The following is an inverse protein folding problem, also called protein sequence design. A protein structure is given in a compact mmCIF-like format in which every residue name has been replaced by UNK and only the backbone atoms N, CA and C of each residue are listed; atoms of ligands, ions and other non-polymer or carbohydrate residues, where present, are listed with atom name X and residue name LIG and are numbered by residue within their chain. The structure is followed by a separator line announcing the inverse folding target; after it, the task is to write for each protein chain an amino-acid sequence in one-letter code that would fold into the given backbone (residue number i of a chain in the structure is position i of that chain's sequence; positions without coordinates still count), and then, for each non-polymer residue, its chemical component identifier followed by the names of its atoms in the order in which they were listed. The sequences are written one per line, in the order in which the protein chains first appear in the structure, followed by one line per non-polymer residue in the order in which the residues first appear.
data_IF_578815496288
#
_entry.id   IF_578815496288
#
_cell.length_a   1.000
_cell.length_b   1.000
_cell.length_c   1.000
_cell.angle_alpha   90.00
_cell.angle_beta   90.00
_cell.angle_gamma   90.00
#
_symmetry.space_group_name_H-M   'P 1'
#
loop_
_entity.id
_entity.type
_entity.pdbx_description
1 polymer ?
#
# COMPACT_ATOMS: atom_id res chain seq x y z
N UNK A 1 19.86 -21.73 6.76
CA UNK A 1 19.34 -23.10 8.58
C UNK A 1 18.88 -21.98 8.87
N UNK A 2 17.05 -21.79 9.54
CA UNK A 2 16.81 -20.56 10.22
C UNK A 2 17.68 -21.43 11.72
N UNK A 3 17.81 -20.69 12.52
CA UNK A 3 18.09 -20.77 14.37
C UNK A 3 16.63 -21.47 14.58
N UNK A 4 16.54 -22.48 15.38
CA UNK A 4 15.25 -23.02 16.07
C UNK A 4 14.66 -21.39 16.94
N UNK A 5 13.32 -21.36 16.73
CA UNK A 5 12.44 -20.73 17.43
C UNK A 5 12.28 -21.08 19.36
N UNK A 6 13.21 -19.98 19.52
CA UNK A 6 13.66 -20.09 21.38
C UNK A 6 12.67 -19.27 21.71
N UNK A 7 12.11 -19.31 22.60
CA UNK A 7 10.54 -19.05 23.45
C UNK A 7 9.36 -19.01 23.33
N UNK A 8 8.44 -20.23 23.80
CA UNK A 8 6.85 -20.31 23.84
C UNK A 8 6.55 -19.05 24.17
N UNK A 9 5.32 -18.65 23.88
CA UNK A 9 4.70 -17.45 24.70
C UNK A 9 4.38 -17.92 26.44
N UNK A 10 4.62 -16.88 26.99
CA UNK A 10 4.40 -17.26 28.39
C UNK A 10 2.91 -17.58 28.62
N UNK A 11 2.88 -18.87 29.19
CA UNK A 11 1.20 -19.82 29.27
C UNK A 11 0.65 -18.85 30.16
N UNK A 12 -0.28 -18.89 30.33
CA UNK A 12 -1.24 -17.80 31.23
C UNK A 12 -1.34 -19.06 32.47
N UNK A 13 -1.99 -18.02 33.40
CA UNK A 13 -1.68 -18.85 35.28
C UNK A 13 -3.05 -19.90 34.56
N UNK A 14 -2.96 -21.01 35.38
CA UNK A 14 -3.62 -22.47 35.24
C UNK A 14 -5.08 -21.85 35.48
N UNK A 15 -5.51 -20.82 36.36
CA UNK A 15 -6.66 -20.15 36.57
C UNK A 15 -7.32 -19.65 35.26
N UNK A 16 -6.40 -19.42 34.69
CA UNK A 16 -7.10 -18.36 33.29
C UNK A 16 -7.80 -19.49 32.21
N UNK A 17 -8.87 -18.62 31.63
CA UNK A 17 -9.96 -19.76 31.05
C UNK A 17 -9.18 -20.06 29.65
N UNK A 18 -9.08 -21.71 29.64
CA UNK A 18 -8.20 -21.79 28.69
C UNK A 18 -8.79 -22.14 27.15
N UNK A 19 -10.29 -21.86 26.99
CA UNK A 19 -10.56 -20.85 26.11
C UNK A 19 -10.31 -19.61 25.04
N UNK A 20 -9.99 -18.84 26.21
CA UNK A 20 -9.06 -17.49 25.87
C UNK A 20 -7.45 -17.52 25.26
N UNK A 21 -7.07 -18.35 25.83
CA UNK A 21 -5.49 -19.14 25.87
C UNK A 21 -4.58 -18.24 24.02
N UNK A 22 -5.45 -18.82 23.07
CA UNK A 22 -4.67 -18.76 21.81
C UNK A 22 -5.30 -17.16 21.39
N UNK A 23 -6.49 -17.02 21.85
CA UNK A 23 -7.23 -15.53 21.38
C UNK A 23 -6.56 -14.50 22.51
N UNK A 24 -6.06 -14.38 23.53
CA UNK A 24 -5.59 -13.13 24.00
C UNK A 24 -4.40 -12.63 23.00
N UNK A 25 -3.49 -13.32 22.47
CA UNK A 25 -2.81 -12.73 21.81
C UNK A 25 -3.07 -12.22 20.59
N UNK A 26 -3.91 -12.80 19.98
CA UNK A 26 -4.90 -12.63 18.33
C UNK A 26 -6.18 -11.96 18.73
N UNK A 27 -6.47 -11.61 19.61
CA UNK A 27 -7.83 -10.53 19.51
C UNK A 27 -8.23 -9.50 18.57
N UNK A 28 -6.88 -8.74 18.91
CA UNK A 28 -6.72 -7.24 18.21
C UNK A 28 -6.63 -8.00 16.60
N UNK A 29 -6.24 -8.61 16.04
CA UNK A 29 -5.66 -9.25 14.58
C UNK A 29 -7.06 -10.04 14.27
N UNK A 30 -8.15 -10.66 14.95
CA UNK A 30 -9.17 -11.67 14.60
C UNK A 30 -10.36 -10.59 14.53
N UNK A 31 -10.24 -9.52 15.69
CA UNK A 31 -11.26 -8.44 15.86
C UNK A 31 -11.36 -7.41 14.43
N UNK A 32 -10.00 -7.18 14.20
CA UNK A 32 -10.21 -6.66 12.55
C UNK A 32 -10.00 -7.10 11.23
N UNK A 33 -9.38 -8.78 10.69
CA UNK A 33 -9.04 -9.47 9.86
C UNK A 33 -10.07 -9.70 9.75
N UNK A 34 -11.75 -9.79 9.99
CA UNK A 34 -13.07 -9.88 9.17
C UNK A 34 -12.51 -11.14 8.36
N UNK A 35 -11.59 -12.38 8.77
CA UNK A 35 -11.30 -13.37 7.71
C UNK A 35 -10.30 -14.35 8.95
N UNK A 36 -9.85 -15.36 8.45
CA UNK A 36 -8.88 -16.36 9.08
C UNK A 36 -7.30 -15.37 9.75
N UNK A 37 -7.57 -15.24 10.90
CA UNK A 37 -6.40 -14.16 11.57
C UNK A 37 -5.19 -14.90 11.09
N UNK A 38 -4.15 -13.77 10.74
CA UNK A 38 -2.44 -14.35 10.66
C UNK A 38 -2.15 -13.68 12.03
N UNK A 39 -2.11 -14.45 13.01
CA UNK A 39 -1.48 -14.20 14.18
C UNK A 39 0.03 -13.47 14.22
N UNK A 40 -0.42 -12.44 15.06
CA UNK A 40 1.23 -11.51 15.08
C UNK A 40 2.73 -12.81 15.83
N UNK A 41 3.78 -13.16 14.68
CA UNK A 41 4.82 -13.32 14.96
C UNK A 41 5.22 -12.86 15.99
N UNK A 42 5.63 -13.60 16.99
CA UNK A 42 6.50 -13.22 18.33
C UNK A 42 7.95 -12.63 18.11
N UNK A 43 8.11 -11.74 18.41
CA UNK A 43 9.35 -10.63 18.69
C UNK A 43 10.03 -10.38 17.05
N UNK A 44 9.55 -9.26 16.18
CA UNK A 44 9.89 -8.89 15.18
C UNK A 44 10.88 -8.12 14.89
N UNK A 45 11.80 -8.74 14.02
CA UNK A 45 13.74 -8.68 14.34
C UNK A 45 13.92 -6.99 13.88
N UNK A 46 14.28 -6.20 14.16
CA UNK A 46 14.66 -4.57 13.56
C UNK A 46 13.97 -5.18 12.14
N UNK A 47 13.41 -3.70 11.93
CA UNK A 47 12.84 -3.62 10.47
C UNK A 47 13.93 -2.99 9.38
N UNK A 48 14.08 -4.00 8.99
CA UNK A 48 15.16 -3.66 7.67
C UNK A 48 14.73 -2.02 6.88
N UNK A 49 15.27 -1.58 6.39
CA UNK A 49 14.92 -0.42 5.52
C UNK A 49 14.13 -0.83 4.15
N UNK A 50 12.96 -0.15 4.17
CA UNK A 50 11.89 -0.97 2.89
C UNK A 50 12.73 -0.96 1.35
N UNK A 51 12.95 -2.05 0.76
CA UNK A 51 13.18 -2.16 -0.97
C UNK A 51 13.06 -0.96 -1.96
N UNK A 52 14.02 -0.80 -2.77
CA UNK A 52 13.73 0.54 -3.45
C UNK A 52 14.08 -0.01 -4.88
N UNK A 53 14.57 -0.88 -4.91
CA UNK A 53 14.70 -1.86 -6.80
C UNK A 53 14.40 -3.38 -6.12
N UNK A 54 13.98 -3.70 -7.08
CA UNK A 54 13.31 -5.49 -7.37
C UNK A 54 13.69 -5.67 -8.42
N UNK A 55 13.83 -7.30 -8.70
CA UNK A 55 13.77 -7.72 -10.21
C UNK A 55 12.60 -7.66 -10.49
N UNK A 56 12.81 -7.86 -12.70
CA UNK A 56 11.49 -7.70 -13.32
C UNK A 56 11.15 -9.34 -12.55
N UNK A 57 9.53 -9.10 -12.88
CA UNK A 57 8.56 -10.70 -12.49
C UNK A 57 7.48 -11.02 -13.35
N UNK A 58 7.48 -12.00 -13.63
CA UNK A 58 6.75 -12.29 -14.94
C UNK A 58 5.60 -12.02 -15.12
N UNK A 59 4.74 -11.28 -13.89
CA UNK A 59 3.19 -11.21 -13.87
C UNK A 59 3.41 -9.94 -12.52
N UNK A 60 3.48 -8.57 -13.02
CA UNK A 60 3.44 -7.41 -12.20
C UNK A 60 1.73 -6.70 -12.01
N UNK A 61 0.99 -6.52 -11.20
CA UNK A 61 0.20 -5.85 -10.87
C UNK A 61 -0.13 -4.24 -10.34
N UNK A 62 -0.61 -3.35 -10.99
CA UNK A 62 -0.77 -1.57 -10.07
C UNK A 62 -1.59 -1.42 -9.69
N UNK A 63 -1.98 -1.57 -8.16
CA UNK A 63 -3.49 -1.01 -7.82
C UNK A 63 -3.45 0.38 -7.10
N UNK A 64 -4.35 1.02 -7.78
CA UNK A 64 -4.28 2.67 -7.21
C UNK A 64 -4.83 2.73 -6.01
N UNK A 65 -5.76 4.75 -5.77
CA UNK A 65 -5.57 4.87 -4.21
C UNK A 65 -7.02 4.16 -3.78
N UNK A 66 -7.39 4.02 -2.56
CA UNK A 66 -8.16 2.39 -1.73
C UNK A 66 -8.54 3.61 -1.03
N UNK A 67 -8.61 4.50 -0.07
CA UNK A 67 -9.12 5.37 0.88
C UNK A 67 -10.03 4.67 1.85
N UNK A 68 -10.01 3.97 2.46
CA UNK A 68 -10.76 3.38 3.11
C UNK A 68 -11.79 3.18 3.24
N UNK A 69 -11.96 2.39 1.82
CA UNK A 69 -13.06 1.61 0.78
C UNK A 69 -12.35 0.45 0.84
N UNK A 70 -12.67 -0.53 1.78
CA UNK A 70 -12.10 -2.13 1.76
C UNK A 70 -13.40 -2.48 1.00
N UNK A 71 -14.61 -2.78 0.14
CA UNK A 71 -15.50 -3.43 -0.26
C UNK A 71 -14.91 -3.10 -1.90
N UNK A 72 -14.20 -2.00 -2.17
CA UNK A 72 -13.78 -1.19 -3.19
C UNK A 72 -12.49 -1.92 -3.60
N UNK A 73 -11.90 -2.08 -2.74
CA UNK A 73 -10.64 -3.08 -2.77
C UNK A 73 -10.28 -4.12 -3.16
N UNK A 74 -11.07 -4.81 -2.30
CA UNK A 74 -12.02 -6.72 -2.61
C UNK A 74 -12.54 -6.27 -3.90
N UNK A 75 -12.90 -6.15 -4.68
CA UNK A 75 -13.38 -5.52 -5.92
C UNK A 75 -12.00 -5.51 -6.88
N UNK A 76 -11.22 -4.54 -7.05
CA UNK A 76 -9.93 -4.27 -7.63
C UNK A 76 -9.30 -5.70 -7.53
N UNK A 77 -8.66 -6.21 -6.01
CA UNK A 77 -8.31 -7.54 -5.87
C UNK A 77 -8.78 -8.73 -6.82
N UNK A 78 -10.10 -8.85 -7.03
CA UNK A 78 -11.21 -9.18 -7.80
C UNK A 78 -10.98 -9.61 -9.22
N UNK A 79 -10.26 -8.19 -9.59
CA UNK A 79 -10.58 -7.79 -10.72
C UNK A 79 -9.43 -8.68 -11.40
N UNK A 80 -7.84 -9.33 -10.90
CA UNK A 80 -6.74 -8.88 -11.22
C UNK A 80 -6.82 -9.97 -10.92
N UNK A 81 -7.65 -11.33 -10.47
CA UNK A 81 -7.85 -13.06 -10.31
C UNK A 81 -6.55 -13.03 -8.77
N UNK A 82 -6.58 -11.87 -8.14
CA UNK A 82 -5.19 -12.33 -6.64
C UNK A 82 -6.30 -12.90 -5.68
N UNK A 83 -7.60 -12.84 -5.72
CA UNK A 83 -8.50 -13.21 -4.28
C UNK A 83 -9.69 -13.82 -4.61
N UNK A 84 -9.98 -15.08 -3.84
CA UNK A 84 -10.99 -15.87 -4.10
C UNK A 84 -12.80 -15.22 -3.94
N UNK A 85 -13.62 -15.67 -3.48
CA UNK A 85 -14.96 -15.36 -3.14
C UNK A 85 -14.51 -15.39 -1.14
N UNK A 86 -13.56 -15.68 -0.54
CA UNK A 86 -13.59 -15.80 0.96
C UNK A 86 -11.94 -14.67 0.96
N UNK A 87 -11.65 -13.71 0.22
CA UNK A 87 -10.72 -12.51 0.01
C UNK A 87 -9.05 -13.48 1.01
N UNK A 88 -8.88 -14.87 0.17
CA UNK A 88 -7.79 -15.42 -0.23
C UNK A 88 -6.49 -15.22 -1.09
N UNK A 89 -5.87 -15.38 -0.65
CA UNK A 89 -4.73 -15.70 -2.44
C UNK A 89 -5.14 -16.76 -3.16
N UNK A 90 -4.87 -15.68 -4.32
CA UNK A 90 -5.04 -17.24 -5.32
C UNK A 90 -3.72 -16.37 -6.70
N UNK A 91 -3.45 -15.22 -6.50
CA UNK A 91 -2.34 -14.56 -7.44
C UNK A 91 -1.24 -15.45 -7.68
N UNK A 92 -1.20 -16.61 -7.22
CA UNK A 92 0.40 -17.45 -7.25
C UNK A 92 1.35 -16.56 -6.91
N UNK A 93 2.57 -16.40 -7.91
CA UNK A 93 3.56 -15.99 -7.97
C UNK A 93 3.52 -14.24 -8.33
N UNK A 94 2.21 -13.80 -8.60
CA UNK A 94 1.99 -12.54 -8.80
C UNK A 94 2.30 -11.66 -7.85
N UNK A 95 3.38 -10.68 -8.27
CA UNK A 95 3.43 -9.51 -7.66
C UNK A 95 2.84 -7.94 -8.04
N UNK A 96 1.94 -7.59 -6.39
CA UNK A 96 1.10 -6.40 -6.57
C UNK A 96 1.64 -5.33 -6.07
N UNK A 97 1.69 -4.00 -6.44
CA UNK A 97 1.79 -2.54 -6.10
C UNK A 97 0.54 -1.64 -5.96
N UNK A 98 0.73 -1.48 -4.76
CA UNK A 98 -0.37 -0.70 -4.24
C UNK A 98 0.22 0.83 -4.05
N UNK A 99 -0.28 1.85 -4.86
CA UNK A 99 0.53 2.83 -5.10
C UNK A 99 -0.05 4.47 -3.92
N UNK A 100 -0.46 3.97 -2.46
CA UNK A 100 -0.64 4.35 -1.42
C UNK A 100 -2.22 4.81 -1.37
N UNK A 101 -2.02 5.96 -0.61
CA UNK A 101 -3.14 6.70 0.18
C UNK A 101 -4.34 5.48 -0.01
N UNK A 102 -4.13 4.30 1.16
CA UNK A 102 -4.94 3.52 2.47
C UNK A 102 -6.04 4.29 2.86
N UNK A 103 -5.65 5.29 3.61
CA UNK A 103 -6.03 5.79 4.72
C UNK A 103 -6.97 7.38 3.72
N UNK A 104 -7.85 7.42 5.38
CA UNK A 104 -8.51 8.62 5.03
C UNK A 104 -10.11 8.46 3.46
N UNK A 105 -11.34 9.55 3.45
CA UNK A 105 -11.95 9.70 3.14
C UNK A 105 -12.98 8.04 3.08
N UNK A 106 -12.86 7.20 3.65
CA UNK A 106 -13.87 6.06 4.08
C UNK A 106 -13.17 5.83 5.34
N UNK A 107 -14.59 4.89 5.61
CA UNK A 107 -14.55 4.66 7.13
C UNK A 107 -13.90 3.10 7.64
N UNK A 108 -13.86 2.39 6.61
CA UNK A 108 -12.76 1.27 6.35
C UNK A 108 -11.55 0.63 6.62
N UNK A 109 -10.86 1.94 7.25
CA UNK A 109 -9.34 2.16 7.17
C UNK A 109 -8.44 1.19 7.94
N UNK A 110 -8.88 0.84 9.35
CA UNK A 110 -7.98 -0.32 10.02
C UNK A 110 -8.38 -1.56 9.05
N UNK A 111 -9.84 -2.11 9.12
CA UNK A 111 -10.21 -3.47 8.02
C UNK A 111 -9.43 -3.51 6.91
N UNK A 112 -9.18 -2.79 6.29
CA UNK A 112 -8.00 -2.28 5.21
C UNK A 112 -6.64 -2.91 5.12
N UNK A 113 -6.32 -1.99 6.18
CA UNK A 113 -4.89 -2.24 6.59
C UNK A 113 -4.64 -3.71 7.01
N UNK A 114 -5.21 -4.57 7.31
CA UNK A 114 -5.51 -5.99 7.89
C UNK A 114 -5.73 -7.03 6.85
N UNK A 115 -6.41 -6.29 6.00
CA UNK A 115 -7.24 -7.25 4.68
C UNK A 115 -5.10 -7.36 4.01
N UNK A 116 -4.81 -6.00 3.31
CA UNK A 116 -3.46 -5.95 2.49
C UNK A 116 -2.21 -7.02 3.65
N UNK A 117 -2.27 -6.49 4.86
CA UNK A 117 -1.35 -7.48 5.51
C UNK A 117 -1.42 -8.74 5.84
N UNK A 118 -3.01 -9.49 5.82
CA UNK A 118 -3.04 -10.89 5.36
C UNK A 118 -2.59 -11.42 4.28
N UNK A 119 -2.76 -10.58 2.87
CA UNK A 119 -2.36 -10.50 1.76
C UNK A 119 -0.99 -11.06 1.37
N UNK A 120 -0.12 -10.19 1.87
CA UNK A 120 0.80 -9.83 2.06
C UNK A 120 1.70 -10.99 2.50
N UNK A 121 1.13 -11.71 3.52
CA UNK A 121 1.79 -12.80 3.91
C UNK A 121 1.19 -14.09 3.11
N UNK A 122 0.08 -13.92 2.74
CA UNK A 122 -0.38 -15.08 2.10
C UNK A 122 0.32 -15.08 0.17
N UNK A 123 0.70 -14.08 -0.32
CA UNK A 123 0.87 -13.91 -1.21
C UNK A 123 2.74 -14.58 -1.30
N UNK A 124 3.59 -14.11 -0.37
CA UNK A 124 4.86 -14.53 0.25
C UNK A 124 5.24 -16.51 -0.04
N UNK A 125 3.84 -16.96 0.98
CA UNK A 125 4.01 -18.25 1.03
C UNK A 125 3.81 -18.72 -0.37
N UNK A 126 3.29 -18.36 -1.24
CA UNK A 126 2.96 -18.37 -2.72
C UNK A 126 3.66 -18.11 -3.71
N UNK A 127 5.28 -17.60 -3.30
CA UNK A 127 6.03 -17.20 -4.18
C UNK A 127 5.93 -15.99 -4.92
N UNK A 128 4.51 -15.33 -4.47
CA UNK A 128 4.50 -13.98 -5.04
C UNK A 128 4.60 -12.64 -4.11
N UNK A 129 4.57 -11.02 -4.04
CA UNK A 129 4.43 -10.72 -2.91
C UNK A 129 3.59 -9.42 -3.03
N UNK A 130 3.25 -8.95 -2.32
CA UNK A 130 2.35 -7.41 -1.60
C UNK A 130 2.81 -5.78 -1.59
N UNK A 131 3.42 -5.47 -2.29
CA UNK A 131 3.78 -4.02 -2.09
C UNK A 131 3.28 -3.16 -1.76
N UNK A 132 2.89 -2.31 -0.48
CA UNK A 132 2.22 -1.23 -0.38
C UNK A 132 3.03 0.42 -0.14
N UNK A 133 2.88 1.00 -0.96
CA UNK A 133 3.39 2.52 -0.75
C UNK A 133 3.18 3.59 0.06
N UNK A 134 3.96 4.18 0.79
CA UNK A 134 3.27 5.26 1.44
C UNK A 134 3.11 6.59 0.42
N UNK A 135 1.64 6.77 0.68
CA UNK A 135 1.15 7.91 -0.02
C UNK A 135 0.61 9.21 1.18
N UNK A 136 0.21 10.65 0.20
CA UNK A 136 0.10 11.77 1.35
C UNK A 136 -0.50 11.53 2.24
N UNK A 137 -1.83 10.38 2.00
CA UNK A 137 -3.02 10.56 3.47
C UNK A 137 -2.11 9.60 4.67
N UNK A 138 -1.34 8.48 4.25
CA UNK A 138 -0.18 8.08 4.85
C UNK A 138 0.37 8.79 5.80
N UNK A 139 1.39 9.65 5.28
CA UNK A 139 1.85 11.12 5.76
C UNK A 139 1.37 11.64 6.29
N UNK A 140 0.40 12.26 6.29
CA UNK A 140 -0.66 13.69 6.87
C UNK A 140 -1.14 12.98 7.94
N UNK A 141 -2.00 11.64 7.97
CA UNK A 141 -2.07 10.84 9.20
C UNK A 141 -0.75 10.58 10.18
N UNK A 142 -0.05 9.74 10.09
CA UNK A 142 1.39 10.13 10.91
C UNK A 142 1.33 11.19 11.10
N UNK A 143 1.70 12.18 10.44
CA UNK A 143 1.98 13.69 11.01
C UNK A 143 0.95 14.70 11.97
N UNK A 144 -0.68 14.02 12.05
CA UNK A 144 -1.62 14.57 13.24
C UNK A 144 -2.54 15.22 12.08
N UNK A 145 -2.30 15.13 10.61
CA UNK A 145 -2.93 16.16 10.05
C UNK A 145 -4.14 15.46 9.86
N UNK A 146 -5.60 15.47 9.83
CA UNK A 146 -6.45 14.84 9.94
C UNK A 146 -8.04 15.33 8.95
N UNK A 147 -7.17 16.33 8.47
CA UNK A 147 -8.19 16.95 7.24
C UNK A 147 -9.45 16.15 6.45
N UNK A 148 -8.96 15.19 6.09
CA UNK A 148 -9.77 14.34 4.90
C UNK A 148 -10.37 12.96 5.49
N UNK A 149 -10.42 12.86 7.17
CA UNK A 149 -10.94 11.82 7.97
C UNK A 149 -12.25 12.20 8.21
N UNK A 150 -12.94 10.98 7.85
CA UNK A 150 -14.41 11.01 7.96
C UNK A 150 -15.05 10.56 9.86
N UNK A 151 -15.60 11.45 10.06
CA UNK A 151 -16.48 10.60 11.43
C UNK A 151 -16.26 9.40 11.40
N UNK A 152 -16.71 8.59 10.47
CA UNK A 152 -16.31 7.03 10.99
C UNK A 152 -15.36 6.52 11.07
N UNK A 153 -13.96 7.39 10.09
CA UNK A 153 -12.69 7.01 9.81
C UNK A 153 -11.74 7.48 11.42
N UNK A 154 -12.89 8.59 12.20
CA UNK A 154 -12.75 9.10 13.32
C UNK A 154 -12.41 8.45 14.34
N UNK A 155 -13.77 7.91 14.33
CA UNK A 155 -14.04 7.21 15.54
C UNK A 155 -13.50 5.52 15.73
N UNK A 156 -13.51 4.81 14.42
CA UNK A 156 -13.20 3.60 14.36
C UNK A 156 -11.79 3.64 15.38
N UNK A 157 -10.98 4.54 15.23
CA UNK A 157 -9.63 4.69 16.23
C UNK A 157 -10.08 4.63 17.81
N UNK A 158 -11.19 4.98 17.79
CA UNK A 158 -11.61 5.06 19.50
C UNK A 158 -12.00 3.79 20.05
N UNK A 159 -12.64 2.64 19.25
CA UNK A 159 -13.05 1.35 19.14
C UNK A 159 -11.58 0.65 19.13
N UNK A 160 -11.09 1.19 18.07
CA UNK A 160 -9.30 0.37 18.71
C UNK A 160 -8.71 0.12 19.53
N UNK A 161 -8.59 1.58 20.21
CA UNK A 161 -7.73 1.98 21.54
C UNK A 161 -9.08 1.52 22.49
N UNK A 162 -10.27 1.05 22.68
CA UNK A 162 -11.12 0.69 23.70
C UNK A 162 -10.88 -1.03 23.12
N UNK A 163 -10.61 -1.89 22.05
CA UNK A 163 -10.35 -3.25 21.81
C UNK A 163 -8.89 -3.77 22.65
N UNK A 164 -7.89 -3.03 22.04
CA UNK A 164 -6.30 -2.71 22.85
C UNK A 164 -6.79 -2.66 24.29
N UNK A 165 -7.11 -1.50 24.52
CA UNK A 165 -7.11 -1.68 26.11
C UNK A 165 -7.90 -3.15 27.02
N UNK A 166 -9.00 -3.47 26.43
CA UNK A 166 -9.27 -4.93 27.03
C UNK A 166 -7.83 -5.75 26.19
N UNK A 167 -7.77 -5.99 25.55
CA UNK A 167 -6.44 -6.50 25.20
C UNK A 167 -5.52 -6.83 26.56
N UNK A 168 -4.94 -5.97 26.60
CA UNK A 168 -3.92 -5.20 27.92
C UNK A 168 -4.18 -5.82 29.26
N UNK A 169 -6.25 -5.44 29.13
CA UNK A 169 -6.45 -6.55 30.69
C UNK A 169 -6.74 -7.83 30.84
N UNK A 170 -7.17 -8.21 29.34
CA UNK A 170 -6.87 -9.70 29.64
C UNK A 170 -5.19 -10.71 29.51
N UNK A 171 -4.25 -9.62 28.94
CA UNK A 171 -3.14 -10.33 29.44
C UNK A 171 -2.40 -10.30 30.43
N UNK A 172 -2.58 -9.08 30.70
CA UNK A 172 -2.63 -8.88 32.32
C UNK A 172 -2.60 -9.98 33.15
N UNK A 173 -4.19 -10.44 32.96
CA UNK A 173 -4.55 -11.34 33.45
C UNK A 173 -4.43 -12.61 33.60
N UNK A 174 -3.75 -12.95 32.37
CA UNK A 174 -3.07 -14.01 31.69
C UNK A 174 -1.64 -13.85 31.73
N UNK A 175 -1.11 -13.01 33.10
CA UNK A 175 0.21 -12.60 33.84
C UNK A 175 1.46 -12.25 33.00
N UNK A 176 0.99 -11.60 31.68
CA UNK A 176 1.62 -11.34 30.55
C UNK A 176 2.35 -9.80 30.99
N UNK A 177 2.38 -9.43 32.29
CA UNK A 177 2.84 -7.81 32.40
C UNK A 177 3.42 -7.19 31.75
N UNK A 178 4.59 -8.03 30.95
CA UNK A 178 5.70 -7.17 30.19
C UNK A 178 4.60 -6.36 29.03
N UNK A 179 3.92 -7.24 28.56
CA UNK A 179 2.78 -6.91 27.42
C UNK A 179 1.59 -6.14 27.68
N UNK A 180 1.13 -5.87 29.17
CA UNK A 180 0.35 -4.88 29.89
C UNK A 180 0.70 -3.95 29.59
N UNK A 181 2.44 -3.65 30.21
CA UNK A 181 2.88 -2.17 30.38
C UNK A 181 2.96 -1.30 29.49
N UNK A 182 3.55 -2.18 27.91
CA UNK A 182 3.38 -1.33 26.70
C UNK A 182 2.31 -0.52 26.29
N UNK A 183 1.26 -1.34 26.39
CA UNK A 183 -0.16 -0.83 26.43
C UNK A 183 -0.58 0.35 26.88
N UNK A 184 -0.14 0.47 28.17
CA UNK A 184 -0.62 1.41 29.12
C UNK A 184 0.15 2.82 28.58
N UNK A 185 1.45 2.68 28.25
CA UNK A 185 2.43 3.48 26.91
C UNK A 185 1.70 4.27 26.29
N UNK A 186 0.85 3.25 25.67
CA UNK A 186 -0.16 4.16 24.27
C UNK A 186 -1.51 4.73 24.96
N UNK A 187 -1.64 4.57 26.19
CA UNK A 187 -2.61 5.74 26.96
C UNK A 187 -2.26 6.80 27.07
N UNK A 188 -0.88 6.80 27.81
CA UNK A 188 -0.46 7.93 27.77
C UNK A 188 -0.76 9.51 26.56
N UNK A 189 -0.77 10.28 26.55
CA UNK A 189 -1.06 11.50 25.82
C UNK A 189 0.70 12.02 26.26
N UNK A 190 1.40 12.22 24.77
CA UNK A 190 2.26 12.56 25.05
C UNK A 190 2.14 13.76 25.33
N UNK A 191 2.86 14.16 26.81
CA UNK A 191 2.75 15.74 27.97
C UNK A 191 2.63 16.97 27.14
N UNK A 192 3.64 16.94 25.96
CA UNK A 192 3.76 18.10 24.97
C UNK A 192 2.31 18.14 23.88
N UNK A 193 1.10 18.73 24.21
CA UNK A 193 0.58 19.53 22.98
C UNK A 193 1.44 19.89 22.04
N UNK A 194 1.44 19.70 21.28
CA UNK A 194 2.45 20.83 19.58
C UNK A 194 2.30 22.26 19.65
N UNK A 195 2.39 23.18 19.35
CA UNK A 195 1.53 24.49 18.75
C UNK A 195 0.82 24.46 17.57
N UNK A 196 1.20 22.89 16.72
CA UNK A 196 0.24 22.99 16.02
C UNK A 196 -1.53 22.48 17.28
N UNK A 197 -1.68 21.69 17.58
CA UNK A 197 -2.28 21.52 18.47
C UNK A 197 -3.33 22.62 18.88
N UNK A 198 -2.63 23.36 19.01
CA UNK A 198 -3.15 24.81 19.66
C UNK A 198 -4.00 25.71 18.44
N UNK A 199 -3.24 26.00 17.51
CA UNK A 199 -4.15 26.15 16.13
C UNK A 199 -4.97 25.46 16.05
N UNK A 200 -4.79 23.79 16.12
CA UNK A 200 -6.30 23.01 15.60
C UNK A 200 -7.09 23.82 16.46
N UNK A 201 -6.63 24.04 17.81
CA UNK A 201 -8.16 24.28 18.59
C UNK A 201 -8.90 25.65 18.27
N UNK A 202 -8.07 26.40 17.51
CA UNK A 202 -8.38 27.77 17.02
C UNK A 202 -9.20 27.54 16.09
N UNK A 203 -9.04 26.85 15.05
CA UNK A 203 -9.83 26.54 13.87
C UNK A 203 -10.81 25.63 14.00
N UNK A 204 -11.12 24.92 14.89
CA UNK A 204 -12.15 23.82 15.64
C UNK A 204 -13.43 24.37 15.84
N UNK A 205 -13.00 25.60 16.13
CA UNK A 205 -14.61 26.88 16.08
C UNK A 205 -15.50 26.41 15.08
N UNK A 206 -14.94 26.23 13.68
CA UNK A 206 -16.32 25.30 13.11
C UNK A 206 -16.50 24.78 12.11
N UNK A 207 -17.23 23.30 12.93
CA UNK A 207 -17.26 22.30 12.52
C UNK A 207 -15.97 21.46 11.83
N UNK A 208 -15.77 20.18 12.90
CA UNK A 208 -15.45 19.08 12.24
C UNK A 208 -15.47 17.79 13.13
N UNK A 209 -16.05 16.49 12.81
CA UNK A 209 -16.88 15.71 13.23
C UNK A 209 -15.78 14.83 14.42
N UNK A 210 -15.73 14.90 15.41
CA UNK A 210 -14.90 13.69 16.17
C UNK A 210 -14.71 14.14 17.60
N UNK A 211 -14.63 13.70 19.00
CA UNK A 211 -14.76 14.11 19.85
C UNK A 211 -13.17 14.13 20.15
N UNK A 212 -12.63 15.13 21.18
CA UNK A 212 -11.32 15.12 21.38
C UNK A 212 -10.68 13.74 22.07
N UNK A 213 -11.22 12.85 22.44
CA UNK A 213 -10.92 11.46 22.68
C UNK A 213 -10.64 10.70 21.24
N UNK A 214 -11.28 10.95 20.32
CA UNK A 214 -11.23 10.35 19.09
C UNK A 214 -10.04 10.42 18.31
N UNK A 215 -9.74 11.91 18.59
CA UNK A 215 -8.49 12.32 17.88
C UNK A 215 -7.12 12.49 18.65
N UNK A 216 -7.71 12.01 19.89
CA UNK A 216 -6.50 11.18 20.27
C UNK A 216 -5.90 10.06 20.49
N UNK A 217 -6.77 9.16 20.21
CA UNK A 217 -6.84 7.81 19.96
C UNK A 217 -6.03 7.37 18.51
N UNK A 218 -6.65 8.55 17.28
CA UNK A 218 -6.21 7.82 16.18
C UNK A 218 -4.66 8.68 16.15
N UNK A 219 -4.42 9.29 16.90
CA UNK A 219 -2.62 10.39 17.34
C UNK A 219 -2.10 8.69 17.93
N UNK A 220 -2.36 8.32 18.81
CA UNK A 220 -1.65 7.47 19.16
C UNK A 220 -1.71 6.12 18.44
N UNK A 221 -2.32 6.12 18.07
CA UNK A 221 -2.18 4.39 16.81
C UNK A 221 -0.99 5.15 15.55
N UNK A 222 -1.38 6.09 15.11
CA UNK A 222 -1.00 6.52 13.47
C UNK A 222 0.69 7.62 13.90
N UNK A 223 0.40 8.47 14.67
CA UNK A 223 1.82 9.31 15.06
C UNK A 223 2.43 8.42 14.81
N UNK A 224 4.10 8.92 14.93
CA UNK A 224 5.46 8.38 14.71
C UNK A 224 5.46 7.28 15.99
N UNK A 225 6.01 6.09 15.75
CA UNK A 225 5.72 5.24 16.93
C UNK A 225 4.74 4.56 17.42
N UNK A 226 3.98 5.41 16.69
CA UNK A 226 2.47 4.59 16.70
C UNK A 226 2.36 2.80 16.76
N UNK A 227 1.52 2.34 17.41
CA UNK A 227 1.05 0.67 16.92
C UNK A 227 0.80 0.35 15.26
N UNK A 228 -0.28 0.78 15.07
CA UNK A 228 -0.71 1.18 13.29
C UNK A 228 0.67 1.65 12.74
N UNK A 229 1.53 2.82 12.81
CA UNK A 229 2.33 3.05 12.18
C UNK A 229 3.53 1.93 12.17
N UNK A 230 3.98 1.62 13.08
CA UNK A 230 4.80 0.73 13.37
C UNK A 230 4.31 -0.72 12.66
N UNK A 231 3.46 -1.11 12.38
CA UNK A 231 3.22 -2.25 11.93
C UNK A 231 3.16 -2.16 10.44
N UNK A 232 2.16 -1.50 10.38
CA UNK A 232 1.57 -1.12 8.64
C UNK A 232 2.06 -0.13 7.48
N UNK A 233 2.14 0.98 8.40
CA UNK A 233 2.92 2.01 7.17
C UNK A 233 4.55 2.01 7.30
N UNK A 234 5.27 1.94 8.50
CA UNK A 234 6.65 2.33 8.45
C UNK A 234 7.74 0.94 7.40
N UNK A 235 7.03 0.17 7.65
CA UNK A 235 7.27 -1.35 6.90
C UNK A 235 7.14 -0.64 5.23
N UNK A 236 6.55 0.57 5.26
CA UNK A 236 5.99 0.30 2.96
C UNK A 236 7.28 1.27 2.67
N UNK A 237 7.71 1.06 1.51
CA UNK A 237 8.59 2.32 0.42
C UNK A 237 7.35 3.39 0.24
N UNK A 238 8.16 4.36 0.22
CA UNK A 238 7.50 5.78 -0.54
C UNK A 238 7.61 5.58 -1.77
N UNK A 239 8.80 4.78 -2.53
CA UNK A 239 9.05 4.73 -3.56
C UNK A 239 9.65 3.33 -3.64
N UNK A 240 9.21 2.40 -5.26
CA UNK A 240 9.83 1.43 -5.69
C UNK A 240 9.75 0.94 -7.11
N UNK A 241 11.08 0.71 -7.47
CA UNK A 241 11.13 -0.04 -8.36
C UNK A 241 11.14 -1.32 -8.95
N UNK A 242 10.38 -2.02 -10.01
CA UNK A 242 10.28 -3.56 -10.11
C UNK A 242 10.63 -3.71 -11.72
N UNK A 243 11.60 -4.44 -11.69
CA UNK A 243 12.09 -4.78 -13.48
C UNK A 243 12.66 -3.08 -13.96
N UNK A 244 11.97 -2.86 -14.71
CA UNK A 244 11.60 -1.45 -15.73
C UNK A 244 10.64 -0.49 -15.29
N UNK A 245 9.89 -0.65 -13.91
CA UNK A 245 8.53 0.26 -14.21
C UNK A 245 8.88 0.48 -12.04
N UNK A 246 9.21 1.95 -12.32
CA UNK A 246 9.04 2.62 -11.40
C UNK A 246 7.62 2.81 -10.79
N UNK A 247 7.34 2.76 -9.27
CA UNK A 247 6.22 3.26 -8.50
C UNK A 247 6.47 3.98 -7.59
N UNK A 248 5.49 4.87 -7.71
CA UNK A 248 5.41 6.13 -6.70
C UNK A 248 4.14 6.90 -6.76
N UNK A 249 3.65 7.58 -5.41
CA UNK A 249 2.22 7.97 -4.92
C UNK A 249 1.99 8.96 -6.10
N UNK A 250 2.94 9.87 -5.87
CA UNK A 250 2.67 11.05 -6.75
C UNK A 250 3.60 11.35 -7.75
N UNK A 251 4.82 11.61 -7.89
CA UNK A 251 5.77 11.40 -8.85
C UNK A 251 7.34 11.96 -8.04
N UNK A 252 7.94 11.33 -9.17
CA UNK A 252 9.59 11.42 -8.96
C UNK A 252 10.16 13.50 -9.67
N UNK A 253 10.72 14.09 -9.06
CA UNK A 253 11.24 15.30 -9.68
C UNK A 253 12.94 14.71 -9.62
N UNK A 254 13.50 15.59 -10.11
CA UNK A 254 15.17 15.33 -10.15
C UNK A 254 15.61 15.35 -8.98
N UNK A 255 15.22 16.20 -7.85
CA UNK A 255 15.42 16.60 -6.75
C UNK A 255 15.55 14.96 -6.04
N UNK A 256 14.46 14.48 -6.31
CA UNK A 256 14.61 13.21 -5.58
C UNK A 256 14.91 12.21 -5.87
N UNK A 257 15.33 11.95 -7.28
CA UNK A 257 16.39 11.10 -7.73
C UNK A 257 17.58 11.43 -6.72
N UNK A 258 18.28 12.66 -6.99
CA UNK A 258 19.59 13.23 -6.71
C UNK A 258 19.58 12.82 -5.17
N UNK A 259 18.50 12.88 -4.35
CA UNK A 259 18.49 12.62 -3.15
C UNK A 259 18.96 10.60 -3.04
N UNK A 260 18.34 10.25 -3.60
CA UNK A 260 18.55 8.67 -3.68
C UNK A 260 17.23 7.78 -3.37
N UNK A 261 16.79 7.18 -3.89
CA UNK A 261 15.29 6.14 -3.79
C UNK A 261 15.37 5.73 -2.38
N UNK A 262 16.77 4.64 -1.89
CA UNK A 262 16.79 4.17 -0.83
C UNK A 262 16.96 5.12 0.77
N UNK A 263 17.49 6.42 0.25
CA UNK A 263 17.37 7.53 1.12
C UNK A 263 16.05 7.91 1.60
N UNK A 264 15.29 8.38 0.56
CA UNK A 264 14.03 8.41 0.33
C UNK A 264 13.24 7.59 1.51
N UNK A 265 12.93 6.24 1.32
CA UNK A 265 12.74 5.22 2.21
C UNK A 265 12.93 4.91 3.49
N UNK A 266 14.26 5.14 3.46
CA UNK A 266 15.04 4.94 5.29
C UNK A 266 14.50 5.91 5.65
N UNK A 267 14.71 7.77 4.85
CA UNK A 267 14.21 8.96 6.53
C UNK A 267 12.69 8.54 6.70
N UNK A 268 12.41 8.03 5.86
CA UNK A 268 10.52 7.83 5.70
C UNK A 268 9.81 7.23 7.09
N UNK A 269 10.57 6.08 6.75
CA UNK A 269 10.81 5.33 7.90
C UNK A 269 11.33 5.18 9.52
N UNK A 270 12.31 5.95 9.45
CA UNK A 270 12.71 6.33 10.47
C UNK A 270 12.16 7.33 10.92
N UNK A 271 11.96 8.31 10.33
CA UNK A 271 10.33 9.42 11.18
C UNK A 271 9.51 9.30 11.12
N UNK A 272 8.96 7.49 10.79
CA UNK A 272 7.50 7.01 11.65
C UNK A 272 7.65 6.22 12.48
N UNK A 273 8.66 5.72 12.36
CA UNK A 273 8.74 4.75 13.96
C UNK A 273 9.72 5.31 15.25
N UNK A 274 9.94 6.21 14.82
CA UNK A 274 11.06 7.48 15.90
C UNK A 274 10.69 8.99 16.06
N UNK A 275 10.58 9.45 14.88
CA UNK A 275 10.52 10.90 14.78
C UNK A 275 9.46 11.57 15.39
N UNK A 276 9.74 12.92 15.19
CA UNK A 276 8.77 13.90 15.77
C UNK A 276 7.32 14.08 14.46
N UNK A 277 6.26 14.22 14.94
CA UNK A 277 5.21 14.39 14.16
C UNK A 277 5.84 15.79 13.44
N UNK A 278 6.19 17.15 13.48
CA UNK A 278 6.40 18.00 13.03
C UNK A 278 7.88 18.07 12.14
N UNK A 279 8.22 16.84 12.71
CA UNK A 279 9.88 16.60 11.73
C UNK A 279 9.62 16.07 10.14
N UNK A 280 8.58 16.12 10.14
CA UNK A 280 8.24 15.13 9.01
C UNK A 280 9.08 15.58 7.64
N UNK A 281 9.68 14.90 7.04
CA UNK A 281 10.77 14.82 6.15
C UNK A 281 10.29 16.02 4.64
N UNK A 282 10.95 16.83 4.51
CA UNK A 282 10.64 17.63 3.35
C UNK A 282 10.14 17.20 1.75
N UNK A 283 10.60 16.03 1.57
CA UNK A 283 10.15 15.26 0.48
C UNK A 283 8.84 14.67 0.30
N UNK A 284 8.20 14.92 1.77
CA UNK A 284 7.12 14.40 1.43
C UNK A 284 5.97 15.33 1.96
N UNK A 285 6.19 16.51 1.95
CA UNK A 285 5.55 17.68 1.80
C UNK A 285 5.50 18.99 0.81
N UNK A 286 4.42 19.43 0.67
CA UNK A 286 4.41 20.33 -0.57
C UNK A 286 4.21 19.87 -1.76
N UNK A 287 3.90 21.05 -2.69
CA UNK A 287 3.01 20.80 -3.90
C UNK A 287 4.40 19.48 -4.72
N UNK A 288 5.93 20.11 -4.03
CA UNK A 288 6.35 18.89 -5.51
C UNK A 288 6.64 18.16 -4.90
N UNK A 289 6.63 17.65 -3.79
CA UNK A 289 6.98 15.98 -2.51
C UNK A 289 6.91 14.94 -3.48
N UNK A 290 7.40 13.68 -3.41
CA UNK A 290 7.14 12.57 -3.86
C UNK A 290 5.85 12.26 -3.53
N UNK A 291 5.41 12.10 -2.67
CA UNK A 291 3.87 11.92 -2.67
C UNK A 291 2.67 12.86 -3.05
N UNK A 292 3.26 14.15 -3.65
CA UNK A 292 1.82 15.03 -4.11
C UNK A 292 1.68 15.93 -5.09
N UNK A 293 3.12 15.59 -5.61
CA UNK A 293 3.93 16.16 -7.11
C UNK A 293 2.67 15.84 -7.81
N UNK A 294 2.01 15.94 -8.69
CA UNK A 294 0.92 16.12 -9.63
C UNK A 294 2.16 16.31 -11.28
N UNK A 295 2.79 16.83 -11.61
CA UNK A 295 3.67 16.73 -13.47
C UNK A 295 3.48 15.68 -14.23
N UNK A 296 3.27 15.04 -13.66
CA UNK A 296 3.00 13.68 -14.07
C UNK A 296 1.90 13.25 -14.60
N UNK A 297 0.60 13.80 -13.58
CA UNK A 297 -0.55 13.09 -13.70
C UNK A 297 -1.90 13.98 -13.77
N UNK A 298 -1.44 14.95 -14.44
CA UNK A 298 -2.54 15.89 -14.69
C UNK A 298 -3.38 15.28 -16.15
N UNK A 299 -4.55 15.92 -15.84
CA UNK A 299 -5.61 15.26 -16.42
C UNK A 299 -5.60 15.61 -18.71
N UNK A 300 -5.11 17.09 -18.44
CA UNK A 300 -4.57 17.35 -19.92
C UNK A 300 -2.62 16.80 -20.39
N UNK A 301 -2.94 15.94 -21.30
CA UNK A 301 -1.48 15.33 -21.90
C UNK A 301 -0.55 16.77 -22.16
N UNK A 302 -1.20 18.03 -22.44
CA UNK A 302 -0.64 19.34 -22.58
C UNK A 302 0.02 19.98 -21.38
N UNK A 303 -0.11 19.40 -20.14
CA UNK A 303 0.34 19.53 -18.86
C UNK A 303 1.54 18.72 -18.26
N UNK A 304 1.67 17.42 -18.76
CA UNK A 304 2.26 16.48 -18.53
C UNK A 304 3.95 16.41 -19.11
N UNK A 305 4.81 16.81 -17.96
CA UNK A 305 5.94 17.63 -17.95
C UNK A 305 7.38 15.99 -18.50
N UNK A 306 6.95 15.84 -19.82
CA UNK A 306 7.38 14.81 -20.49
C UNK A 306 9.15 15.05 -20.28
N UNK A 307 9.58 16.06 -20.78
CA UNK A 307 11.15 16.41 -20.83
C UNK A 307 11.55 15.89 -19.72
N UNK A 308 10.94 16.78 -18.29
CA UNK A 308 11.24 15.87 -17.29
C UNK A 308 11.46 14.93 -16.56
N UNK A 309 10.44 14.05 -17.46
CA UNK A 309 10.20 12.74 -17.33
C UNK A 309 11.48 11.88 -17.58
N UNK A 310 11.31 11.87 -18.72
CA UNK A 310 12.50 11.13 -19.72
C UNK A 310 14.02 11.44 -18.95
N UNK A 311 14.10 12.75 -18.24
CA UNK A 311 15.27 13.04 -17.78
C UNK A 311 15.60 12.57 -16.19
N UNK A 312 14.60 12.54 -15.53
CA UNK A 312 14.19 11.48 -14.22
C UNK A 312 14.48 9.82 -14.66
N UNK A 313 13.66 9.73 -15.50
CA UNK A 313 14.19 8.26 -15.69
C UNK A 313 14.95 7.11 -16.01
N UNK A 314 15.97 8.94 -17.22
CA UNK A 314 17.13 8.83 -17.70
C UNK A 314 18.53 8.09 -16.50
N UNK A 315 17.96 8.91 -15.18
CA UNK A 315 19.02 8.64 -14.53
C UNK A 315 18.72 7.47 -13.48
N UNK A 316 17.80 6.99 -13.62
CA UNK A 316 17.94 5.49 -12.90
C UNK A 316 17.75 3.98 -13.60
N UNK A 317 18.86 3.64 -13.23
CA UNK A 317 19.59 2.57 -13.99
C UNK A 317 18.32 1.27 -14.69
N UNK A 318 17.75 1.01 -15.64
CA UNK A 318 17.32 0.12 -15.80
C UNK A 318 15.35 0.62 -15.71
N UNK A 319 14.95 1.54 -14.87
CA UNK A 319 13.73 2.19 -15.36
C UNK A 319 13.37 3.07 -16.83
N UNK A 320 12.31 2.44 -17.41
CA UNK A 320 11.68 2.36 -18.18
C UNK A 320 10.50 3.74 -18.27
N UNK A 321 9.53 3.01 -16.98
CA UNK A 321 8.83 4.14 -17.11
C UNK A 321 7.97 3.86 -15.43
N UNK A 322 7.20 5.19 -15.33
CA UNK A 322 6.72 5.41 -13.94
C UNK A 322 5.46 5.08 -13.65
N UNK A 323 4.57 4.74 -12.53
CA UNK A 323 3.30 4.33 -12.42
C UNK A 323 3.06 5.61 -11.29
N UNK A 324 1.98 6.14 -11.18
CA UNK A 324 1.52 7.01 -10.17
C UNK A 324 -0.03 6.99 -9.89
N UNK A 325 0.10 7.44 -8.81
CA UNK A 325 -2.06 7.22 -8.24
C UNK A 325 -2.13 9.06 -7.95
N UNK A 326 -2.71 9.42 -6.72
CA UNK A 326 -2.88 10.71 -6.19
C UNK A 326 -3.70 11.54 -7.17
N UNK A 327 -4.01 11.79 -8.33
CA UNK A 327 -4.79 12.24 -9.44
C UNK A 327 -5.82 11.02 -10.08
N UNK A 328 -6.65 11.39 -9.73
CA UNK A 328 -8.03 10.68 -10.21
C UNK A 328 -7.87 10.93 -12.04
N UNK A 329 -8.06 9.93 -12.55
CA UNK A 329 -8.30 9.95 -14.09
C UNK A 329 -9.69 9.57 -14.17
N UNK A 330 -10.18 10.36 -14.95
CA UNK A 330 -11.82 10.23 -14.97
C UNK A 330 -12.18 9.43 -15.58
N UNK A 331 -11.50 8.80 -17.24
CA UNK A 331 -11.86 8.09 -18.11
C UNK A 331 -10.98 6.64 -17.63
N UNK A 332 -10.50 6.56 -16.22
CA UNK A 332 -9.94 4.89 -16.24
C UNK A 332 -8.47 5.75 -16.08
N UNK A 333 -7.56 4.23 -15.73
CA UNK A 333 -5.96 3.91 -16.10
C UNK A 333 -5.58 4.70 -17.38
N UNK A 334 -4.69 5.57 -17.46
CA UNK A 334 -4.56 6.18 -18.38
C UNK A 334 -2.81 6.46 -18.34
N UNK A 335 -2.41 6.83 -19.89
CA UNK A 335 -1.18 7.16 -19.77
C UNK A 335 -0.59 8.19 -20.67
N UNK A 336 0.15 8.51 -20.89
CA UNK A 336 1.03 9.93 -21.24
C UNK A 336 2.97 9.70 -21.57
N UNK A 337 3.31 10.79 -22.26
CA UNK A 337 4.34 10.89 -22.52
C UNK A 337 5.03 9.61 -23.11
N UNK A 338 4.30 9.01 -24.65
CA UNK A 338 4.40 8.10 -24.84
C UNK A 338 4.91 6.39 -24.24
N UNK A 339 3.94 6.69 -23.29
CA UNK A 339 3.77 5.59 -22.10
C UNK A 339 5.30 5.39 -21.39
N UNK A 340 5.69 6.55 -20.92
CA UNK A 340 6.77 6.52 -19.90
C UNK A 340 5.98 6.75 -18.49
N UNK A 341 4.84 7.61 -18.29
CA UNK A 341 3.93 7.59 -17.31
C UNK A 341 2.42 6.88 -17.32
N UNK A 342 2.16 5.79 -16.67
CA UNK A 342 1.32 5.13 -16.19
C UNK A 342 0.13 5.84 -15.13
N UNK A 343 -0.85 6.27 -15.34
CA UNK A 343 -1.85 7.19 -14.14
C UNK A 343 -2.86 5.75 -13.69
N UNK A 344 -2.82 5.17 -12.58
CA UNK A 344 -3.50 4.15 -12.46
C UNK A 344 -5.13 4.86 -11.43
N UNK A 345 -4.85 5.80 -10.41
CA UNK A 345 -6.18 6.56 -9.52
C UNK A 345 -7.23 6.55 -10.80
N UNK A 346 -8.02 5.72 -10.66
CA UNK A 346 -9.27 6.14 -10.91
C UNK A 346 -10.52 6.36 -10.13
N UNK A 347 -10.06 6.89 -9.03
CA UNK A 347 -10.85 7.49 -7.88
C UNK A 347 -12.06 6.70 -7.61
N UNK A 348 -11.47 5.47 -7.48
CA UNK A 348 -11.99 4.12 -6.71
C UNK A 348 -13.03 3.70 -5.97
N UNK A 349 -12.56 4.49 -4.51
CA UNK A 349 -13.22 4.61 -3.18
C UNK A 349 -14.45 5.97 -3.65
N UNK A 350 -15.43 4.96 -2.77
CA UNK A 350 -16.83 5.87 -2.26
C UNK A 350 -16.66 7.16 -1.92
N UNK A 351 -15.39 7.49 -1.33
CA UNK A 351 -15.26 8.74 -0.67
C UNK A 351 -14.60 9.65 -1.54
N UNK A 352 -14.03 9.39 -2.94
CA UNK A 352 -13.80 9.98 -3.86
C UNK A 352 -14.52 10.09 -5.20
N UNK A 353 -14.38 9.34 -6.24
CA UNK A 353 -15.01 9.07 -7.29
C UNK A 353 -15.98 8.06 -7.68
N UNK A 354 -16.30 7.56 -6.54
CA UNK A 354 -16.93 5.94 -6.46
C UNK A 354 -16.49 5.28 -7.80
N UNK A 355 -15.47 4.88 -8.57
CA UNK A 355 -14.90 4.96 -9.54
C UNK A 355 -15.51 3.18 -10.32
N UNK A 356 -15.25 2.21 -11.10
CA UNK A 356 -15.36 1.00 -11.11
C UNK A 356 -14.22 0.81 -11.12
N UNK A 357 -13.92 -0.69 -10.80
CA UNK A 357 -12.18 -1.06 -10.28
C UNK A 357 -11.57 -0.92 -11.83
N UNK A 358 -10.45 -0.38 -11.86
CA UNK A 358 -9.58 -0.97 -12.79
C UNK A 358 -8.19 -1.11 -12.52
N UNK A 359 -7.24 -2.20 -13.07
CA UNK A 359 -6.34 -2.50 -12.24
C UNK A 359 -4.84 -2.38 -13.29
N UNK A 360 -3.71 -2.31 -13.60
CA UNK A 360 -2.77 -2.68 -14.48
C UNK A 360 -2.17 -3.41 -14.42
N UNK A 361 -1.95 -4.32 -15.31
CA UNK A 361 -1.49 -5.44 -15.44
C UNK A 361 -0.18 -5.37 -16.26
N UNK A 362 0.92 -5.39 -16.13
CA UNK A 362 2.43 -6.01 -16.81
C UNK A 362 3.06 -6.75 -16.67
N UNK A 363 3.06 -7.78 -17.99
CA UNK A 363 3.48 -9.11 -17.86
C UNK A 363 4.60 -9.09 -18.17
N UNK A 364 5.59 -9.68 -18.46
CA UNK A 364 7.28 -9.91 -18.61
C UNK A 364 7.93 -8.42 -18.77
N UNK A 365 7.55 -7.42 -17.83
CA UNK A 365 8.29 -6.06 -17.82
C UNK A 365 7.46 -5.44 -19.04
N UNK A 366 7.18 -5.88 -20.21
CA UNK A 366 7.17 -5.52 -21.31
C UNK A 366 5.54 -4.95 -21.87
N UNK A 367 4.36 -5.89 -21.74
CA UNK A 367 3.50 -6.09 -21.96
C UNK A 367 2.61 -5.21 -20.91
N UNK A 368 2.09 -3.90 -21.06
CA UNK A 368 1.02 -3.31 -20.17
C UNK A 368 -0.64 -3.20 -20.88
N UNK A 369 -1.42 -4.02 -19.39
CA UNK A 369 -2.73 -4.43 -19.77
C UNK A 369 -3.63 -3.07 -18.64
N UNK A 370 -4.88 -3.02 -19.27
CA UNK A 370 -5.65 -2.48 -18.16
C UNK A 370 -7.15 -3.49 -18.00
N UNK A 371 -6.77 -3.88 -16.98
CA UNK A 371 -8.27 -4.92 -16.31
C UNK A 371 -8.78 -4.20 -15.80
N UNK A 372 -10.55 -4.59 -16.11
CA UNK A 372 -11.62 -4.22 -15.36
C UNK A 372 -12.61 -5.12 -15.46
N UNK A 373 -13.57 -4.75 -14.18
CA UNK A 373 -14.76 -5.76 -14.42
C UNK A 373 -15.37 -6.39 -15.47
N UNK A 374 -15.56 -5.40 -16.34
CA UNK A 374 -16.02 -6.47 -17.92
C UNK A 374 -15.30 -7.69 -18.30
N UNK A 375 -14.12 -7.30 -18.08
CA UNK A 375 -13.14 -9.04 -18.47
C UNK A 375 -13.22 -10.03 -17.25
N UNK A 376 -14.12 -9.66 -16.42
CA UNK A 376 -14.43 -10.77 -15.54
C UNK A 376 -15.85 -11.54 -15.89
N UNK A 377 -16.80 -11.33 -16.31
CA UNK A 377 -17.90 -11.36 -16.57
C UNK A 377 -17.81 -12.62 -18.08
N UNK A 378 -16.65 -12.40 -19.19
CA UNK A 378 -16.43 -13.38 -19.84
C UNK A 378 -15.23 -13.96 -19.76
N UNK A 379 -14.50 -14.24 -18.67
CA UNK A 379 -14.02 -15.29 -18.57
C UNK A 379 -14.25 -16.50 -17.47
N UNK A 380 -15.96 -15.81 -16.68
CA UNK A 380 -17.07 -16.69 -15.57
C UNK A 380 -17.23 -17.73 -16.59
N UNK A 381 -17.07 -19.27 -16.28
CA UNK A 381 -17.28 -20.08 -17.13
C UNK A 381 -19.16 -19.88 -17.40
N UNK A 382 -20.01 -19.82 -18.78
CA UNK A 382 -21.33 -20.31 -18.62
C UNK A 382 -21.57 -21.65 -18.22
N UNK A 383 -21.67 -21.87 -16.81
CA UNK A 383 -22.20 -23.04 -16.62
C UNK A 383 -23.87 -22.90 -15.79
N UNK A 384 -25.09 -22.81 -16.44
CA UNK A 384 -25.89 -23.21 -16.24
C UNK A 384 -26.66 -23.98 -17.62
N UNK A 385 -26.89 -25.48 -17.36
CA UNK A 385 -27.77 -26.74 -17.99
C UNK A 385 -26.70 -27.32 -19.53
N UNK A 386 -26.22 -28.39 -19.12
CA UNK A 386 -26.71 -29.76 -19.26
C UNK A 386 -25.49 -30.99 -19.36
N UNK A 387 -26.04 -32.06 -18.79
CA UNK A 387 -24.77 -33.31 -18.70
C UNK A 387 -24.16 -33.81 -19.74
N UNK A 388 -23.36 -34.08 -19.51
CA UNK A 388 -22.71 -35.12 -20.52
C UNK A 388 -21.50 -34.47 -21.14
N UNK A 389 -20.03 -35.41 -20.88
CA UNK A 389 -18.91 -35.57 -21.83
C UNK A 389 -17.75 -34.81 -22.18
N UNK A 390 -16.37 -35.27 -21.76
CA UNK A 390 -15.49 -34.42 -21.46
C UNK A 390 -15.51 -33.88 -22.99
N UNK A 391 -14.39 -32.54 -23.06
CA UNK A 391 -13.47 -32.56 -23.98
C UNK A 391 -12.41 -31.54 -23.48
N UNK A 392 -11.40 -31.71 -24.23
CA UNK A 392 -10.18 -31.51 -24.16
C UNK A 392 -9.43 -29.94 -24.12
N UNK A 393 -8.28 -29.56 -23.84
CA UNK A 393 -7.52 -28.17 -23.68
C UNK A 393 -8.32 -27.41 -24.57
N UNK A 394 -8.84 -26.09 -24.50
CA UNK A 394 -9.10 -24.90 -25.68
C UNK A 394 -7.79 -24.21 -25.05
N UNK A 395 -7.26 -23.60 -26.13
CA UNK A 395 -6.38 -22.22 -25.92
C UNK A 395 -7.40 -21.18 -26.15
N UNK A 396 -7.01 -20.33 -25.13
CA UNK A 396 -7.43 -19.07 -24.96
C UNK A 396 -7.43 -17.88 -26.07
N UNK A 397 -7.98 -17.19 -27.08
CA UNK A 397 -7.23 -16.53 -27.91
C UNK A 397 -7.16 -14.91 -26.67
N UNK A 398 -6.38 -13.98 -26.41
CA UNK A 398 -6.40 -13.20 -26.03
C UNK A 398 -7.00 -11.93 -26.82
N UNK A 399 -8.27 -11.60 -27.03
CA UNK A 399 -8.88 -10.12 -27.56
C UNK A 399 -7.97 -8.66 -26.87
N UNK A 400 -6.95 -8.55 -27.55
CA UNK A 400 -6.14 -7.36 -27.54
C UNK A 400 -7.00 -6.04 -28.15
N UNK A 401 -7.14 -4.95 -27.01
CA UNK A 401 -7.97 -3.98 -27.15
C UNK A 401 -7.14 -2.86 -26.43
N UNK A 402 -6.81 -1.83 -27.65
CA UNK A 402 -6.20 -0.54 -27.36
C UNK A 402 -5.10 -0.46 -26.59
N UNK A 403 -3.90 -1.27 -27.06
CA UNK A 403 -2.33 -1.22 -26.85
C UNK A 403 -1.80 0.57 -26.41
N UNK A 404 -1.56 0.09 -25.44
CA UNK A 404 -0.89 1.84 -24.54
C UNK A 404 0.73 1.29 -25.32
N UNK A 405 0.19 1.73 -26.86
CA UNK A 405 2.10 1.20 -27.91
C UNK A 405 3.15 2.37 -27.47
N UNK A 406 3.93 1.41 -26.89
CA UNK A 406 5.53 1.83 -26.89
C UNK A 406 6.29 2.40 -28.27
N UNK A 407 6.63 3.26 -28.82
CA UNK A 407 7.54 2.85 -30.18
C UNK A 407 8.79 1.99 -29.60
N UNK A 408 9.32 1.04 -30.73
CA UNK A 408 9.83 0.25 -30.65
C UNK A 408 11.64 0.71 -30.25
N UNK A 409 12.74 0.57 -29.46
CA UNK A 409 13.69 1.14 -29.28
C UNK A 409 14.82 0.18 -30.31
N UNK A 410 15.14 1.84 -31.14
CA UNK A 410 16.48 1.43 -31.92
C UNK A 410 17.03 0.79 -31.74
N UNK A 411 17.84 -0.68 -32.48
CA UNK A 411 18.73 -1.52 -32.09
C UNK A 411 20.00 -0.43 -32.20
N UNK A 412 20.94 -0.33 -31.36
CA UNK A 412 22.39 0.09 -31.73
C UNK A 412 23.05 -0.81 -32.80
N UNK A 413 23.89 -0.50 -34.08
CA UNK A 413 24.12 -0.76 -35.46
C UNK A 413 25.73 -1.63 -34.43
N UNK A 414 25.46 -2.54 -34.87
CA UNK A 414 26.26 -3.52 -35.05
C UNK A 414 27.88 -2.61 -35.76
N UNK A 415 29.23 -2.18 -34.81
CA UNK A 415 30.12 -2.30 -35.51
C UNK A 415 30.81 -3.16 -35.63
N UNK A 416 30.85 -3.14 -37.35
CA UNK A 416 31.63 -3.62 -38.15
C UNK A 416 33.48 -3.66 -37.83
N UNK A 417 34.23 -4.12 -37.21
CA UNK A 417 35.29 -4.82 -36.96
C UNK A 417 35.99 -4.94 -38.90
N UNK A 418 36.52 -3.64 -39.29
CA UNK A 418 37.42 -4.27 -40.23
C UNK A 418 38.73 -4.32 -40.06
N UNK A 419 39.54 -5.79 -40.02
CA UNK A 419 40.26 -5.58 -40.11
C UNK A 419 41.03 -5.70 -41.37
N UNK A 420 42.17 -4.39 -41.19
CA UNK A 420 43.21 -4.35 -42.40
C UNK A 420 44.19 -5.13 -41.77
N UNK A 421 44.72 -5.99 -42.65
CA UNK A 421 46.22 -6.51 -42.90
C UNK A 421 46.59 -5.97 -43.94
N UNK A 422 48.05 -5.33 -43.56
CA UNK A 422 48.83 -4.71 -44.69
C UNK A 422 50.42 -5.36 -43.48
N UNK A 423 51.42 -5.87 -44.50
CA UNK A 423 52.55 -6.02 -44.75
C UNK A 423 53.08 -6.97 -43.19
#
# INVERSE_FOLDING_TARGET
MWPPASAAPPSCPADFPQVWHSFVHTFIDVLHAQGPAAPRLPAAAPLEPPPHVLPAVPRLIGIGDLHGDLKKARRAFKVAGLIDEQDRWTGGSTTVVQVGDLLDRGDQELPLLYFLERLKRQAAAAGGAVHVLNGNHETMNVAGQYRYVTHGGMHSFSDWLQSHTLEAALKAKCGCEAAAAGLRQLLIPSQHPSEASQQQKQKQRHGGPGSASAAAARTAALGPGGEVTRRFLAPNPVVLQVGSTLFVHGGLLRQHVDHGLGSINREAQEWMLSGKASEKPGFLSGRNAVVWSRHYSAASTDCCDCEQLAEVLGRLPGAARMVVGHTIQEAGISSACGGKVLRIDVGLSRGCGNGSPEVLEIVDDRVVRRLTEVQLENLAPAHKNAPGKAAAPVQGQAVAVAGLAMPEAARPAAALHTTQQTA
#
